data_IF_320659128081
#
_entry.id   IF_320659128081
#
_cell.length_a   1.000
_cell.length_b   1.000
_cell.length_c   1.000
_cell.angle_alpha   90.00
_cell.angle_beta   90.00
_cell.angle_gamma   90.00
#
_symmetry.space_group_name_H-M   'P 1'
#
loop_
_entity.id
_entity.type
_entity.pdbx_description
1 polymer ?
#
# COMPACT_ATOMS: atom_id res chain seq x y z
N UNK A 1 1.95 24.40 -13.42
CA UNK A 1 0.75 24.76 -12.87
C UNK A 1 0.21 23.15 -12.74
N UNK A 2 0.22 23.00 -11.00
CA UNK A 2 -0.49 21.74 -10.24
C UNK A 2 -1.86 21.49 -9.97
N UNK A 3 -2.36 20.69 -10.26
CA UNK A 3 -3.62 20.47 -10.92
C UNK A 3 -3.71 18.78 -10.85
N UNK A 4 -3.62 18.10 -9.52
CA UNK A 4 -4.11 16.70 -9.78
C UNK A 4 -5.65 17.04 -8.90
N UNK A 5 -6.83 16.50 -9.33
CA UNK A 5 -7.90 16.19 -9.01
C UNK A 5 -8.51 16.36 -7.19
N UNK A 6 -9.15 16.66 -6.72
CA UNK A 6 -9.39 15.99 -4.80
C UNK A 6 -9.87 14.57 -5.14
N UNK A 7 -8.90 13.09 -4.70
CA UNK A 7 -9.60 12.06 -4.17
C UNK A 7 -10.56 12.23 -3.94
N UNK A 8 -12.09 12.38 -4.03
CA UNK A 8 -13.08 11.91 -3.16
C UNK A 8 -12.90 10.69 -2.60
N UNK A 9 -13.31 10.33 -1.46
CA UNK A 9 -13.45 9.07 -0.73
C UNK A 9 -14.29 7.75 -1.17
N UNK A 10 -13.66 6.95 -1.31
CA UNK A 10 -15.29 5.82 -1.34
C UNK A 10 -15.57 5.19 -0.44
N UNK A 11 -16.58 4.88 0.10
CA UNK A 11 -17.44 4.51 1.22
C UNK A 11 -16.45 3.11 1.91
N UNK A 12 -16.17 3.08 2.85
CA UNK A 12 -15.46 1.89 3.91
C UNK A 12 -16.51 0.84 3.45
N UNK A 13 -16.06 -0.04 2.82
CA UNK A 13 -16.49 -1.08 2.25
C UNK A 13 -16.24 -2.43 3.68
N UNK A 14 -16.73 -3.22 3.91
CA UNK A 14 -16.96 -4.45 4.70
C UNK A 14 -16.17 -5.73 4.50
N UNK A 15 -15.53 -5.79 5.69
CA UNK A 15 -14.40 -7.28 5.59
C UNK A 15 -13.29 -6.93 4.60
N UNK A 16 -12.58 -6.05 5.08
CA UNK A 16 -11.60 -6.14 3.66
C UNK A 16 -9.95 -7.12 4.43
N UNK A 17 -9.64 -7.88 3.25
CA UNK A 17 -7.89 -8.89 3.89
C UNK A 17 -7.12 -7.47 3.85
N UNK A 18 -6.50 -8.05 5.25
CA UNK A 18 -5.46 -7.07 5.70
C UNK A 18 -4.81 -6.04 4.20
N UNK A 19 -4.77 -6.53 3.00
CA UNK A 19 -4.32 -5.74 2.27
C UNK A 19 -5.64 -5.12 0.93
N UNK A 20 -5.53 -4.21 0.64
CA UNK A 20 -6.80 -3.88 -0.08
C UNK A 20 -6.80 -2.58 -1.21
N UNK A 21 -7.03 -2.79 -2.64
CA UNK A 21 -6.61 -2.05 -3.50
C UNK A 21 -7.58 -0.84 -3.56
N UNK A 22 -7.17 0.04 -2.84
CA UNK A 22 -7.99 1.25 -2.54
C UNK A 22 -8.15 1.91 -4.40
N UNK A 23 -7.72 2.39 -5.46
CA UNK A 23 -7.57 2.64 -6.69
C UNK A 23 -7.23 1.44 -7.56
N UNK A 24 -7.28 1.83 -8.60
CA UNK A 24 -6.82 1.30 -9.62
C UNK A 24 -5.54 1.27 -9.89
N UNK A 25 -4.70 0.27 -10.54
CA UNK A 25 -3.33 0.17 -10.85
C UNK A 25 -3.37 1.31 -12.39
N UNK A 26 -2.40 2.12 -11.95
CA UNK A 26 -2.39 2.98 -13.04
C UNK A 26 -1.14 3.65 -13.32
N UNK A 27 -0.32 3.56 -14.27
CA UNK A 27 0.90 3.26 -14.91
C UNK A 27 2.15 2.75 -13.87
N UNK A 28 2.70 3.33 -12.58
CA UNK A 28 3.64 2.95 -12.22
C UNK A 28 3.47 3.30 -10.16
N UNK A 29 1.91 3.40 -10.38
CA UNK A 29 1.46 4.10 -8.60
C UNK A 29 0.48 2.72 -8.51
N UNK A 30 0.98 1.86 -7.08
CA UNK A 30 -0.58 0.87 -6.81
C UNK A 30 -0.30 1.61 -5.13
N UNK A 31 -2.14 1.71 -4.91
CA UNK A 31 -2.37 2.46 -3.75
C UNK A 31 -3.36 1.34 -3.08
N UNK A 32 -2.90 0.76 -2.13
CA UNK A 32 -3.32 -0.26 -1.20
C UNK A 32 -3.70 0.17 0.47
N UNK A 33 -4.52 -0.34 0.50
CA UNK A 33 -5.30 -0.01 1.93
C UNK A 33 -4.73 -1.14 3.39
N UNK A 34 -3.56 -0.67 3.97
CA UNK A 34 -3.38 -1.76 4.79
C UNK A 34 -3.73 -1.36 6.59
N UNK A 35 -3.47 -2.20 7.09
CA UNK A 35 -3.70 -2.45 8.86
C UNK A 35 -1.94 -1.44 8.98
N UNK A 36 -1.95 -0.86 10.49
CA UNK A 36 -0.95 -0.13 10.43
C UNK A 36 0.19 -1.20 11.01
N UNK A 37 -0.64 -2.54 11.58
CA UNK A 37 0.65 -3.68 11.62
C UNK A 37 1.35 -3.70 10.54
N UNK A 38 0.76 -4.13 9.28
CA UNK A 38 1.63 -4.21 8.18
C UNK A 38 2.39 -3.24 7.65
N UNK A 39 1.38 -1.84 7.90
CA UNK A 39 3.03 -0.74 7.52
C UNK A 39 4.09 -0.48 8.90
N UNK A 40 4.16 -1.03 9.51
CA UNK A 40 4.97 -0.85 10.51
C UNK A 40 6.11 -1.79 10.34
N UNK A 41 5.21 -3.04 9.71
CA UNK A 41 6.35 -4.25 9.23
C UNK A 41 6.77 -3.94 8.26
N UNK A 42 6.72 -3.23 6.90
CA UNK A 42 7.32 -2.97 5.98
C UNK A 42 8.37 -1.73 6.01
N UNK A 43 7.97 -1.06 6.78
CA UNK A 43 9.07 0.04 7.24
C UNK A 43 10.18 -0.69 7.93
N UNK A 44 9.78 -1.85 9.08
CA UNK A 44 10.84 -2.25 9.87
C UNK A 44 12.26 -3.11 8.85
N UNK A 45 11.39 -3.21 7.74
CA UNK A 45 12.03 -4.18 6.88
C UNK A 45 12.84 -3.70 5.92
N UNK A 46 12.73 -1.95 5.85
CA UNK A 46 13.43 -0.91 5.22
C UNK A 46 12.44 -0.41 3.86
N UNK A 47 11.75 -0.85 3.80
CA UNK A 47 10.62 0.05 2.49
C UNK A 47 10.14 1.44 2.94
N UNK A 48 9.94 1.84 1.68
CA UNK A 48 9.66 2.90 1.93
C UNK A 48 9.36 3.36 0.84
N UNK A 49 7.51 4.46 1.27
CA UNK A 49 6.70 4.19 0.91
C UNK A 49 5.81 5.94 1.37
N UNK A 50 5.17 6.42 0.67
CA UNK A 50 4.10 7.43 1.20
C UNK A 50 2.81 7.13 1.59
N UNK A 51 2.15 7.41 3.16
CA UNK A 51 1.42 6.97 3.56
C UNK A 51 -0.22 8.06 3.70
N UNK A 52 -0.85 7.79 2.84
CA UNK A 52 -2.17 8.62 3.30
C UNK A 52 -2.90 8.61 4.33
N UNK A 53 -3.26 10.15 4.56
CA UNK A 53 -3.97 9.98 5.92
C UNK A 53 -5.62 9.39 5.68
N UNK A 54 -5.25 8.53 6.77
CA UNK A 54 -6.64 7.41 6.57
C UNK A 54 -6.42 6.28 6.17
N UNK A 55 -5.33 5.92 6.30
CA UNK A 55 -5.07 4.26 6.51
C UNK A 55 -4.19 3.62 5.00
N UNK A 56 -4.43 4.32 4.14
CA UNK A 56 -3.76 3.87 2.66
C UNK A 56 -2.27 3.82 2.56
N UNK A 57 -1.54 2.91 2.07
CA UNK A 57 -0.42 3.49 1.41
C UNK A 57 -0.25 3.71 -0.19
N UNK A 58 0.78 4.54 -0.68
CA UNK A 58 1.20 4.54 -2.29
C UNK A 58 2.58 4.12 -2.40
N UNK A 59 2.42 2.82 -3.26
CA UNK A 59 3.64 2.45 -3.70
C UNK A 59 4.11 2.81 -5.12
N UNK A 60 5.14 3.64 -5.31
CA UNK A 60 5.50 4.32 -6.91
C UNK A 60 6.49 3.31 -6.94
N UNK A 61 6.68 3.06 -8.71
CA UNK A 61 7.87 2.13 -9.12
C UNK A 61 8.57 3.08 -10.01
N UNK A 62 9.97 3.22 -9.94
CA UNK A 62 10.46 4.19 -10.76
C UNK A 62 11.00 2.96 -12.33
N UNK A 63 11.18 3.55 -13.15
CA UNK A 63 11.24 2.99 -14.50
C UNK A 63 12.85 1.41 -13.90
N UNK A 64 13.88 1.92 -13.38
CA UNK A 64 14.70 1.06 -12.97
C UNK A 64 14.27 -0.30 -11.98
N UNK A 65 12.82 -0.04 -11.23
CA UNK A 65 12.80 -1.10 -10.55
C UNK A 65 12.84 -2.41 -10.94
N UNK A 66 13.82 -3.39 -10.60
CA UNK A 66 14.10 -4.66 -10.68
C UNK A 66 13.07 -5.52 -10.39
N UNK A 67 13.37 -6.83 -11.02
CA UNK A 67 11.97 -7.81 -11.04
C UNK A 67 11.89 -8.23 -9.59
N UNK A 68 13.77 -9.13 -8.95
CA UNK A 68 13.79 -8.90 -7.64
C UNK A 68 12.99 -7.94 -6.70
N UNK A 69 13.73 -7.01 -6.96
CA UNK A 69 12.50 -6.25 -5.82
C UNK A 69 11.23 -6.20 -5.97
N UNK A 70 10.39 -6.45 -6.90
CA UNK A 70 9.47 -6.13 -6.70
C UNK A 70 8.61 -7.95 -6.34
N UNK A 71 9.62 -8.89 -6.39
CA UNK A 71 9.31 -10.26 -5.86
C UNK A 71 9.71 -9.87 -4.21
N UNK A 72 10.69 -9.23 -4.40
CA UNK A 72 10.91 -9.30 -2.91
C UNK A 72 9.95 -8.77 -1.98
N UNK A 73 9.22 -7.42 -2.60
CA UNK A 73 8.02 -6.87 -1.84
C UNK A 73 6.84 -7.20 -2.24
N UNK A 74 6.79 -8.19 -2.94
CA UNK A 74 5.49 -8.91 -3.04
C UNK A 74 5.33 -10.47 -1.96
N UNK A 75 6.76 -10.83 -1.72
CA UNK A 75 6.92 -11.61 -0.85
C UNK A 75 6.58 -11.40 0.53
N UNK A 76 7.13 -10.04 0.96
CA UNK A 76 7.01 -9.25 2.14
C UNK A 76 5.91 -8.64 2.37
N UNK A 77 4.39 -8.45 1.15
CA UNK A 77 2.90 -7.74 1.25
C UNK A 77 2.48 -9.33 1.76
N UNK A 78 2.51 -11.16 0.66
CA UNK A 78 1.87 -11.90 1.62
C UNK A 78 1.65 -12.23 2.69
N UNK A 79 3.00 -11.88 3.72
CA UNK A 79 3.30 -12.14 5.05
C UNK A 79 2.09 -12.11 5.79
N UNK A 80 1.69 -12.92 6.26
CA UNK A 80 0.41 -12.29 7.61
C UNK A 80 1.24 -11.61 8.32
N UNK A 81 0.77 -10.79 8.80
CA UNK A 81 0.65 -10.23 10.23
C UNK A 81 -0.16 -10.64 11.00
N UNK A 82 0.46 -10.47 12.03
CA UNK A 82 -0.26 -11.13 13.72
C UNK A 82 -1.52 -9.73 13.97
N UNK A 83 -2.80 -10.64 13.41
CA UNK A 83 -4.32 -9.59 13.65
C UNK A 83 -4.13 -9.15 15.61
N UNK A 84 -4.01 -7.89 15.84
CA UNK A 84 -4.03 -7.78 17.24
C UNK A 84 -5.59 -7.73 17.37
N UNK A 85 -5.54 -9.27 18.20
CA UNK A 85 -7.13 -9.39 18.87
C UNK A 85 -7.39 -8.15 19.70
N UNK A 86 -8.15 -7.17 19.98
CA UNK A 86 -8.29 -6.63 20.59
C UNK A 86 -9.55 -7.29 21.50
#
# INVERSE_FOLDING_TARGET
>A
MAGAPPALAPPASPARSCLDLLHPVEANGVSLGMSEAAVARLRGRGWHFDTFIGGGVRLMFIRDTGVDTMDALGADLRRPVAQATA
#
